data_IF_435197295202
#
_entry.id   IF_435197295202
#
_cell.length_a   1.000
_cell.length_b   1.000
_cell.length_c   1.000
_cell.angle_alpha   90.00
_cell.angle_beta   90.00
_cell.angle_gamma   90.00
#
_symmetry.space_group_name_H-M   'P 1'
#
loop_
_entity.id
_entity.type
_entity.pdbx_description
1 polymer ?
#
# COMPACT_ATOMS: atom_id res chain seq x y z
N UNK A 1 -27.77 14.98 2.56
CA UNK A 1 -26.22 14.40 3.66
C UNK A 1 -25.36 15.13 3.13
N UNK A 2 -24.20 15.46 3.74
CA UNK A 2 -23.34 16.09 3.10
C UNK A 2 -22.35 14.59 3.42
N UNK A 3 -21.40 14.53 2.63
CA UNK A 3 -20.59 13.44 2.58
C UNK A 3 -19.34 14.14 2.62
N UNK A 4 -19.01 14.23 4.59
CA UNK A 4 -17.44 14.56 4.30
C UNK A 4 -16.28 13.49 3.98
N UNK A 5 -15.29 14.37 4.09
CA UNK A 5 -14.10 13.42 4.49
C UNK A 5 -14.12 12.14 5.47
N UNK A 6 -14.45 11.99 6.27
CA UNK A 6 -14.78 11.24 7.66
C UNK A 6 -15.54 9.88 6.54
N UNK A 7 -16.43 10.32 5.78
CA UNK A 7 -17.21 9.45 5.55
C UNK A 7 -16.31 8.09 4.28
N UNK A 8 -15.85 9.44 3.71
CA UNK A 8 -14.44 8.45 2.42
C UNK A 8 -14.10 7.69 3.34
N UNK A 9 -13.15 8.26 4.21
CA UNK A 9 -11.81 7.32 5.18
C UNK A 9 -12.73 6.22 5.36
N UNK A 10 -13.81 5.79 6.25
CA UNK A 10 -14.36 5.27 6.49
C UNK A 10 -15.01 3.83 5.29
N UNK A 11 -15.38 4.66 4.42
CA UNK A 11 -16.09 3.77 3.00
C UNK A 11 -14.28 3.19 2.55
N UNK A 12 -13.07 3.47 2.52
CA UNK A 12 -12.23 3.60 1.85
C UNK A 12 -11.53 2.17 3.04
N UNK A 13 -11.80 2.43 4.26
CA UNK A 13 -11.03 1.56 5.55
C UNK A 13 -11.66 0.02 5.13
N UNK A 14 -13.16 -0.12 5.17
CA UNK A 14 -13.84 -0.97 5.54
C UNK A 14 -13.55 -2.35 5.08
N UNK A 15 -13.19 -3.40 5.54
CA UNK A 15 -12.48 -4.53 4.90
C UNK A 15 -13.51 -5.41 4.05
N UNK A 16 -14.71 -5.04 4.64
CA UNK A 16 -15.96 -6.46 4.04
C UNK A 16 -16.19 -5.78 2.75
N UNK A 17 -16.97 -4.30 2.62
CA UNK A 17 -17.49 -3.76 1.25
C UNK A 17 -16.93 -2.77 0.99
N UNK A 18 -15.83 -2.43 1.12
CA UNK A 18 -15.21 -1.03 1.06
C UNK A 18 -15.09 -0.57 -0.12
N UNK A 19 -14.66 -1.38 -1.42
CA UNK A 19 -15.37 -1.14 -3.17
C UNK A 19 -16.72 -0.85 -2.75
N UNK A 20 -17.34 -1.64 -2.76
CA UNK A 20 -19.12 -1.24 -2.71
C UNK A 20 -19.72 -0.04 -2.58
N UNK A 21 -19.12 0.45 -1.17
CA UNK A 21 -19.12 1.69 -0.15
C UNK A 21 -18.18 2.59 -1.42
N UNK A 22 -17.20 2.85 -1.60
CA UNK A 22 -16.57 3.58 -2.67
C UNK A 22 -17.16 3.67 -3.75
N UNK A 23 -17.97 2.75 -4.29
CA UNK A 23 -18.40 2.82 -5.50
C UNK A 23 -19.83 3.61 -5.46
N UNK A 24 -20.19 3.76 -4.48
CA UNK A 24 -21.75 4.42 -4.29
C UNK A 24 -21.68 5.61 -3.66
N UNK A 25 -20.21 5.96 -3.20
CA UNK A 25 -20.00 7.29 -3.07
C UNK A 25 -19.65 8.08 -4.27
N UNK A 26 -18.54 7.96 -4.88
CA UNK A 26 -18.27 7.84 -6.26
C UNK A 26 -19.37 7.95 -7.06
N UNK A 27 -19.96 7.21 -7.39
CA UNK A 27 -21.20 7.02 -8.48
C UNK A 27 -22.53 8.28 -7.87
N UNK A 28 -22.88 8.23 -6.31
CA UNK A 28 -23.82 9.25 -6.22
C UNK A 28 -23.42 10.49 -6.52
N UNK A 29 -21.74 10.66 -6.05
CA UNK A 29 -21.39 12.57 -5.60
C UNK A 29 -20.39 12.74 -6.95
N UNK A 30 -20.27 11.60 -7.81
CA UNK A 30 -19.20 12.27 -9.03
C UNK A 30 -18.12 12.96 -8.54
N UNK A 31 -17.71 14.23 -9.32
CA UNK A 31 -16.47 14.46 -8.88
C UNK A 31 -16.43 15.98 -7.65
N UNK A 32 -17.47 15.67 -6.62
CA UNK A 32 -17.71 16.93 -5.16
C UNK A 32 -16.53 15.65 -4.20
N UNK A 33 -16.16 14.74 -4.60
CA UNK A 33 -15.68 14.09 -3.28
C UNK A 33 -13.93 13.65 -3.76
N UNK A 34 -13.43 14.81 -2.92
CA UNK A 34 -11.99 14.72 -2.83
C UNK A 34 -11.65 13.19 -1.96
N UNK A 35 -11.01 12.79 -3.05
CA UNK A 35 -10.21 11.87 -2.38
C UNK A 35 -8.96 12.35 -2.00
N UNK A 36 -8.39 12.80 -1.13
CA UNK A 36 -7.19 12.88 0.17
C UNK A 36 -5.95 11.84 0.44
N UNK A 37 -5.23 12.25 0.53
CA UNK A 37 -4.16 11.42 0.76
C UNK A 37 -4.22 10.51 2.32
N UNK A 38 -5.23 10.40 3.23
CA UNK A 38 -5.48 9.75 3.94
C UNK A 38 -6.91 9.43 3.86
N UNK A 39 -7.24 8.89 2.32
CA UNK A 39 -8.51 7.75 1.82
C UNK A 39 -7.39 7.10 1.44
N UNK A 40 -6.06 7.56 0.24
CA UNK A 40 -6.11 6.64 -0.08
C UNK A 40 -4.77 5.69 0.75
N UNK A 41 -4.30 6.26 1.87
CA UNK A 41 -3.49 5.49 3.10
C UNK A 41 -4.79 4.70 3.70
N UNK A 42 -6.31 4.79 4.10
CA UNK A 42 -6.84 4.15 4.31
C UNK A 42 -7.38 3.14 3.51
N UNK A 43 -7.11 3.19 2.22
CA UNK A 43 -7.47 2.43 1.42
C UNK A 43 -6.43 1.46 0.71
N UNK A 44 -5.24 1.57 1.15
CA UNK A 44 -3.63 1.02 0.90
C UNK A 44 -3.79 0.25 2.67
N UNK A 45 -4.23 0.51 2.86
CA UNK A 45 -3.85 -0.73 4.75
C UNK A 45 -5.26 -0.90 4.93
N UNK A 46 -6.31 -0.93 3.95
CA UNK A 46 -7.52 -2.28 4.25
C UNK A 46 -6.73 -3.38 4.05
N UNK A 47 -7.43 -4.66 5.15
CA UNK A 47 -6.62 -5.84 4.90
C UNK A 47 -7.26 -6.78 4.01
N UNK A 48 -8.56 -6.62 4.13
CA UNK A 48 -9.01 -7.62 2.52
C UNK A 48 -9.57 -7.12 1.61
N UNK A 49 -10.03 -5.68 1.51
CA UNK A 49 -10.56 -5.10 0.27
C UNK A 49 -9.38 -4.00 -0.59
N UNK A 50 -8.21 -4.20 0.03
CA UNK A 50 -7.37 -2.58 -0.05
C UNK A 50 -6.99 -2.92 -2.05
N UNK A 51 -6.84 -3.96 -2.33
CA UNK A 51 -6.39 -4.40 -3.77
C UNK A 51 -7.94 -3.53 -4.63
N UNK A 52 -9.11 -4.02 -4.33
CA UNK A 52 -10.12 -3.90 -4.86
C UNK A 52 -10.32 -2.27 -4.62
N UNK A 53 -10.37 -1.77 -3.68
CA UNK A 53 -10.50 -0.31 -3.16
C UNK A 53 -9.28 0.68 -3.97
N UNK A 54 -7.96 0.28 -3.75
CA UNK A 54 -7.04 1.26 -4.66
C UNK A 54 -7.06 1.20 -6.01
N UNK A 55 -7.72 0.04 -6.40
CA UNK A 55 -7.96 -0.34 -8.26
C UNK A 55 -9.14 0.66 -8.85
N UNK A 56 -9.86 0.29 -7.82
CA UNK A 56 -11.37 1.74 -8.22
C UNK A 56 -10.97 3.00 -7.97
N UNK A 57 -10.09 3.59 -6.90
CA UNK A 57 -9.78 4.79 -6.76
C UNK A 57 -9.17 5.25 -8.13
N UNK A 58 -7.82 4.46 -8.38
CA UNK A 58 -6.97 4.47 -9.46
C UNK A 58 -7.74 4.89 -10.58
N UNK A 59 -8.72 3.61 -11.13
CA UNK A 59 -9.42 3.61 -12.57
C UNK A 59 -9.80 4.89 -12.44
N UNK A 60 -10.97 5.32 -10.99
CA UNK A 60 -11.72 6.37 -11.37
C UNK A 60 -11.19 8.02 -11.23
N UNK A 61 -10.08 8.15 -10.70
CA UNK A 61 -9.07 9.33 -10.29
C UNK A 61 -7.90 9.42 -10.60
N UNK A 62 -7.47 8.14 -11.18
CA UNK A 62 -5.80 7.95 -11.74
C UNK A 62 -4.78 8.98 -11.62
N UNK A 63 -4.82 9.87 -12.09
CA UNK A 63 -3.49 11.05 -11.79
C UNK A 63 -4.10 12.14 -10.90
N UNK A 64 -5.56 12.35 -10.95
CA UNK A 64 -5.61 13.13 -9.86
C UNK A 64 -5.24 12.31 -7.92
N UNK A 65 -5.08 11.31 -8.21
CA UNK A 65 -4.22 10.27 -6.82
C UNK A 65 -2.80 10.94 -6.75
N UNK A 66 -2.47 11.63 -5.59
CA UNK A 66 -1.36 11.27 -5.38
C UNK A 66 -0.68 9.89 -4.50
N UNK A 67 0.14 9.67 -5.17
CA UNK A 67 0.99 7.67 -4.36
C UNK A 67 2.29 8.24 -3.49
N UNK A 68 1.82 9.19 -2.37
CA UNK A 68 2.85 9.52 -1.31
C UNK A 68 3.41 8.68 -0.87
N UNK A 69 4.62 8.78 -0.14
CA UNK A 69 5.38 7.86 0.89
C UNK A 69 4.97 6.96 2.03
N UNK A 70 3.69 7.74 2.46
CA UNK A 70 3.06 7.35 3.31
C UNK A 70 1.85 6.10 2.51
N UNK A 71 1.76 6.15 1.55
CA UNK A 71 0.53 5.32 1.26
C UNK A 71 1.08 4.00 0.68
N UNK A 72 2.61 4.51 0.06
CA UNK A 72 3.47 3.61 -0.38
C UNK A 72 4.09 2.40 1.44
N UNK A 73 4.34 2.90 2.19
CA UNK A 73 4.54 2.50 3.28
C UNK A 73 3.01 2.02 4.20
N UNK A 74 1.62 2.38 3.95
CA UNK A 74 1.08 1.73 4.52
C UNK A 74 0.56 0.77 3.29
N UNK A 75 1.22 0.53 2.39
CA UNK A 75 0.55 -0.90 1.16
C UNK A 75 1.35 -1.59 1.60
N UNK A 76 2.77 -1.40 2.21
CA UNK A 76 3.54 -2.35 2.17
C UNK A 76 3.56 -2.96 3.91
N UNK A 77 2.67 -2.15 4.54
CA UNK A 77 2.86 -2.36 6.24
C UNK A 77 1.46 -3.22 6.25
N UNK A 78 0.73 -3.47 5.23
CA UNK A 78 -0.75 -4.35 5.12
C UNK A 78 -0.37 -6.05 5.37
N UNK A 79 -1.00 -6.41 6.34
CA UNK A 79 -0.41 -8.01 6.53
C UNK A 79 -1.28 -8.86 5.24
N UNK A 80 -2.33 -8.09 5.17
CA UNK A 80 -3.19 -9.28 4.31
C UNK A 80 -2.72 -9.22 2.86
N UNK A 81 -2.65 -8.14 2.30
CA UNK A 81 -3.05 -7.29 0.74
C UNK A 81 -1.66 -6.52 0.54
N UNK A 82 -0.34 -6.58 1.14
CA UNK A 82 0.71 -5.98 1.06
C UNK A 82 1.20 -6.39 -0.50
N UNK A 83 1.28 -7.45 -1.13
CA UNK A 83 1.74 -8.09 -2.30
C UNK A 83 0.97 -7.21 -3.29
N UNK A 84 -0.12 -7.67 -3.49
CA UNK A 84 -1.00 -7.08 -4.30
C UNK A 84 -1.64 -6.10 -4.44
N UNK A 85 -1.09 -5.39 -3.27
CA UNK A 85 -1.38 -3.30 -3.38
C UNK A 85 0.04 -3.14 -4.01
N UNK A 86 1.28 -3.46 -3.17
CA UNK A 86 2.53 -3.27 -3.49
C UNK A 86 2.14 -3.61 -5.50
N UNK A 87 1.94 -4.38 -5.85
CA UNK A 87 2.59 -4.72 -7.11
C UNK A 87 1.11 -3.93 -7.87
N UNK A 88 -0.20 -3.75 -7.71
CA UNK A 88 -0.90 -2.67 -8.37
C UNK A 88 -0.22 -1.10 -8.25
N UNK A 89 0.63 -0.53 -7.30
CA UNK A 89 0.91 1.00 -7.02
C UNK A 89 2.22 0.51 -8.16
N UNK A 90 3.21 -0.35 -8.47
CA UNK A 90 4.73 -0.15 -9.24
C UNK A 90 3.84 -0.78 -10.60
N UNK A 91 2.94 -1.36 -10.71
CA UNK A 91 2.73 -1.71 -12.42
C UNK A 91 1.64 -0.58 -12.91
N UNK A 92 1.16 0.04 -11.38
CA UNK A 92 -0.05 1.75 -12.44
C UNK A 92 1.06 2.89 -12.30
N UNK A 93 1.99 3.21 -11.28
CA UNK A 93 2.63 4.01 -10.81
C UNK A 93 3.79 4.45 -10.71
N UNK A 94 4.55 2.87 -10.52
CA UNK A 94 5.99 2.85 -10.59
C UNK A 94 6.90 3.63 -10.68
N UNK A 95 6.87 5.23 -12.22
CA UNK A 95 7.76 5.67 -12.33
C UNK A 95 7.71 7.04 -11.23
N UNK A 96 6.59 6.89 -10.43
CA UNK A 96 6.79 8.19 -9.65
C UNK A 96 6.99 7.44 -7.89
N UNK A 97 7.04 6.39 -7.57
CA UNK A 97 7.54 5.76 -6.74
C UNK A 97 8.67 5.79 -6.48
N UNK A 98 8.98 6.43 -5.69
CA UNK A 98 10.43 5.98 -4.72
C UNK A 98 10.63 4.67 -3.21
N UNK A 99 11.05 3.97 -3.69
CA UNK A 99 11.44 3.32 -2.88
C UNK A 99 12.20 3.83 -1.71
N UNK A 100 11.85 4.47 0.00
CA UNK A 100 12.87 4.44 0.30
C UNK A 100 12.71 3.84 1.47
N UNK A 101 13.75 4.31 2.94
CA UNK A 101 13.96 3.18 3.93
C UNK A 101 13.04 2.84 4.75
N UNK A 102 11.81 3.93 5.18
CA UNK A 102 11.03 3.60 5.32
C UNK A 102 9.82 2.87 5.24
N UNK A 103 9.60 2.66 3.49
CA UNK A 103 8.76 1.69 2.77
C UNK A 103 9.46 0.32 3.07
N UNK A 104 11.03 0.17 2.56
CA UNK A 104 11.81 -1.13 3.03
C UNK A 104 11.62 -1.48 4.47
N UNK A 105 11.62 -0.66 5.40
CA UNK A 105 11.36 -1.13 6.91
C UNK A 105 10.32 -2.25 7.30
N UNK A 106 8.99 -0.89 6.74
CA UNK A 106 7.67 -1.34 6.89
C UNK A 106 7.39 -2.93 5.95
N UNK A 107 8.42 -3.08 4.79
CA UNK A 107 7.91 -4.41 4.16
C UNK A 107 8.63 -5.61 4.97
N UNK A 108 10.19 -5.03 5.18
CA UNK A 108 10.75 -6.48 6.31
C UNK A 108 10.30 -6.39 7.60
N UNK A 109 9.35 -5.60 8.28
CA UNK A 109 8.53 -5.71 9.50
C UNK A 109 7.23 -6.54 9.54
N UNK A 110 6.69 -6.70 8.28
CA UNK A 110 5.17 -6.91 7.85
C UNK A 110 5.28 -8.80 8.04
N UNK A 111 4.12 -9.03 9.19
CA UNK A 111 4.36 -9.97 9.54
C UNK A 111 3.57 -11.56 8.64
N UNK A 112 3.23 -11.15 8.05
CA UNK A 112 2.71 -12.22 6.99
C UNK A 112 3.23 -12.23 5.42
N UNK A 113 3.97 -10.98 5.29
CA UNK A 113 3.79 -10.80 3.60
C UNK A 113 5.06 -10.25 3.44
N UNK A 114 6.17 -9.96 4.75
CA UNK A 114 7.47 -9.54 4.06
C UNK A 114 8.23 -10.34 3.11
N UNK A 115 7.59 -11.33 2.91
CA UNK A 115 9.47 -12.24 2.07
C UNK A 115 8.64 -12.07 0.72
N UNK A 116 7.37 -12.19 0.62
CA UNK A 116 6.98 -11.45 -0.57
C UNK A 116 7.13 -10.25 -1.66
N UNK A 117 6.60 -9.19 -0.98
CA UNK A 117 6.87 -7.95 -0.48
C UNK A 117 8.36 -7.54 -0.76
N UNK A 118 9.06 -7.91 -0.16
CA UNK A 118 10.55 -7.89 -0.19
C UNK A 118 11.03 -8.38 -1.24
N UNK A 119 10.62 -9.40 -1.67
CA UNK A 119 10.92 -9.91 -3.22
C UNK A 119 10.74 -9.04 -4.38
N UNK A 120 9.56 -8.83 -4.37
CA UNK A 120 8.73 -7.95 -5.46
C UNK A 120 9.45 -6.81 -5.77
N UNK A 121 9.47 -6.07 -4.44
CA UNK A 121 10.63 -4.82 -4.64
C UNK A 121 12.24 -4.89 -4.68
N UNK A 122 12.99 -5.94 -4.73
CA UNK A 122 14.13 -6.35 -4.98
C UNK A 122 14.11 -6.50 -6.42
N UNK A 123 13.18 -7.40 -6.85
CA UNK A 123 13.00 -7.89 -8.41
C UNK A 123 13.37 -6.34 -9.42
N UNK A 124 12.22 -5.82 -8.67
CA UNK A 124 11.47 -4.79 -9.82
C UNK A 124 12.51 -3.52 -9.62
N UNK A 125 13.08 -2.99 -8.38
CA UNK A 125 13.75 -1.95 -7.79
C UNK A 125 14.96 -2.11 -7.66
N UNK A 126 15.34 -3.30 -7.40
CA UNK A 126 16.94 -3.26 -6.62
C UNK A 126 18.30 -2.53 -6.76
N UNK A 127 18.49 -2.34 -7.83
CA UNK A 127 19.30 -1.35 -8.44
C UNK A 127 19.76 -0.09 -7.96
N UNK A 128 18.11 0.16 -7.23
CA UNK A 128 17.47 1.78 -6.46
C UNK A 128 17.78 1.84 -4.96
N UNK A 129 17.37 0.22 -3.94
CA UNK A 129 17.43 0.30 -3.43
C UNK A 129 18.61 -0.05 -2.27
N UNK A 130 19.15 0.63 -1.21
CA UNK A 130 19.94 0.61 -0.52
C UNK A 130 19.33 0.01 0.69
N UNK A 131 19.37 -1.52 1.45
CA UNK A 131 19.64 -1.91 2.11
C UNK A 131 20.57 -1.18 3.46
N UNK A 132 20.03 -0.63 4.41
CA UNK A 132 20.01 0.35 5.62
C UNK A 132 19.96 -1.10 6.79
N UNK A 133 21.11 -0.48 7.61
CA UNK A 133 20.62 -1.63 9.24
C UNK A 133 19.72 -1.83 9.71
N UNK A 134 18.59 -0.65 9.66
CA UNK A 134 17.26 -0.73 9.89
C UNK A 134 16.43 -1.45 9.29
N UNK A 135 16.51 -1.69 7.86
CA UNK A 135 15.89 -2.66 7.32
C UNK A 135 16.08 -4.13 7.25
N UNK A 136 17.69 -4.44 7.81
CA UNK A 136 18.37 -5.52 8.84
C UNK A 136 17.73 -5.99 9.59
N UNK A 137 17.53 -4.56 10.42
CA UNK A 137 16.93 -4.62 12.23
C UNK A 137 15.34 -5.20 11.92
N UNK A 138 15.01 -4.72 11.28
CA UNK A 138 13.34 -4.95 10.92
C UNK A 138 12.91 -6.48 10.65
N UNK A 139 13.85 -6.89 9.63
CA UNK A 139 14.02 -8.52 8.45
C UNK A 139 14.14 -9.37 9.95
N UNK A 140 15.54 -9.22 10.67
CA UNK A 140 15.98 -10.03 11.76
C UNK A 140 14.82 -9.93 12.97
N UNK A 141 14.25 -9.31 13.53
CA UNK A 141 12.75 -8.80 14.03
C UNK A 141 11.66 -9.20 14.21
N UNK A 142 11.67 -9.68 12.53
CA UNK A 142 10.44 -10.21 12.40
C UNK A 142 10.08 -11.95 12.57
N UNK A 143 9.93 -12.72 13.58
CA UNK A 143 9.45 -13.61 14.11
C UNK A 143 8.81 -14.85 13.33
N UNK A 144 7.73 -14.27 12.08
CA UNK A 144 7.34 -14.96 11.69
C UNK A 144 8.01 -15.29 9.84
N UNK A 145 8.53 -14.51 9.17
CA UNK A 145 9.84 -14.63 8.10
C UNK A 145 11.90 -14.17 7.91
N UNK A 146 12.13 -14.02 9.39
CA UNK A 146 13.55 -13.20 9.85
C UNK A 146 14.56 -14.13 8.50
N UNK A 147 14.49 -15.33 8.81
CA UNK A 147 15.13 -16.62 7.69
C UNK A 147 14.51 -16.63 6.53
N UNK A 148 13.64 -15.82 5.96
CA UNK A 148 13.48 -15.81 4.85
C UNK A 148 14.23 -14.15 3.81
N UNK A 149 13.83 -13.57 4.61
CA UNK A 149 13.53 -11.76 4.17
C UNK A 149 15.41 -11.60 4.62
N UNK A 150 15.90 -11.85 5.84
CA UNK A 150 17.64 -11.98 5.70
C UNK A 150 17.90 -12.43 4.52
N UNK A 151 18.06 -13.78 4.25
CA UNK A 151 18.61 -14.36 2.57
C UNK A 151 18.56 -13.27 1.82
N UNK A 152 17.21 -13.11 1.40
CA UNK A 152 17.07 -11.90 -0.14
C UNK A 152 17.64 -10.62 0.44
N UNK A 153 18.06 -9.99 1.62
CA UNK A 153 18.35 -8.47 1.44
C UNK A 153 20.35 -8.81 1.50
N UNK A 154 20.64 -10.43 1.76
CA UNK A 154 21.88 -10.32 1.68
C UNK A 154 22.88 -11.35 0.15
N UNK A 155 21.90 -11.48 -0.88
CA UNK A 155 21.89 -11.52 -1.96
C UNK A 155 22.48 -10.93 -2.89
#
# INVERSE_FOLDING_TARGET
MEVTSRVVVAAAANEECGEAAMKVLLDGQGTDIQITDEVVIAAAGNKESAEAVMKLLLDRRGTDIQITDEVVVAAAANEQSAEAVMKLLLDRRGTDIQITDEIMVAAAGNKESAEAVIKLLLDRRGTDIQITDEVVVAAAGNEESAEAVMRLLLD
#
